data_IF_655655261856
#
_entry.id   IF_655655261856
#
_cell.length_a   1.000
_cell.length_b   1.000
_cell.length_c   1.000
_cell.angle_alpha   90.00
_cell.angle_beta   90.00
_cell.angle_gamma   90.00
#
_symmetry.space_group_name_H-M   'P 1'
#
loop_
_entity.id
_entity.type
_entity.pdbx_description
1 polymer ?
#
# COMPACT_ATOMS: atom_id res chain seq x y z
N UNK A 1 22.49 -1.42 -2.59
CA UNK A 1 22.37 -0.89 -1.23
C UNK A 1 20.82 -0.37 -1.41
N UNK A 2 20.95 1.21 -1.99
CA UNK A 2 19.43 1.53 -1.81
C UNK A 2 18.37 0.71 -2.09
N UNK A 3 18.47 0.41 -3.41
CA UNK A 3 16.97 -0.87 -3.28
C UNK A 3 16.39 -1.43 -2.41
N UNK A 4 17.64 -2.12 -1.39
CA UNK A 4 16.89 -2.69 -0.11
C UNK A 4 16.70 -1.66 0.68
N UNK A 5 16.87 -0.89 1.20
CA UNK A 5 16.12 0.13 2.56
C UNK A 5 15.16 0.91 1.64
N UNK A 6 14.90 1.07 0.11
CA UNK A 6 13.55 1.68 -0.48
C UNK A 6 12.37 0.50 0.19
N UNK A 7 12.93 -0.67 -0.52
CA UNK A 7 11.77 -1.84 -0.10
C UNK A 7 11.73 -2.32 1.75
N UNK A 8 12.89 -2.23 2.49
CA UNK A 8 12.31 -2.23 3.25
C UNK A 8 11.07 -1.04 4.51
N UNK A 9 11.42 0.14 3.58
CA UNK A 9 10.71 0.98 4.25
C UNK A 9 9.68 0.89 3.55
N UNK A 10 9.36 0.60 1.86
CA UNK A 10 8.08 0.82 0.94
C UNK A 10 7.16 -1.12 1.63
N UNK A 11 7.72 -1.86 1.96
CA UNK A 11 6.39 -2.82 1.70
C UNK A 11 6.09 -2.46 3.05
N UNK A 12 6.05 -2.17 4.33
CA UNK A 12 5.72 -2.20 5.52
C UNK A 12 4.75 -1.20 5.59
N UNK A 13 4.75 0.25 5.03
CA UNK A 13 3.97 1.24 4.71
C UNK A 13 2.72 0.73 3.69
N UNK A 14 3.01 0.07 2.40
CA UNK A 14 1.93 -0.59 1.63
C UNK A 14 1.23 -1.11 2.52
N UNK A 15 1.65 -2.30 3.26
CA UNK A 15 1.05 -3.40 3.91
C UNK A 15 -0.06 -2.52 5.23
N UNK A 16 0.60 -1.42 5.55
CA UNK A 16 -0.26 -0.79 7.06
C UNK A 16 -1.21 -0.02 5.50
N UNK A 17 -0.97 0.42 4.94
CA UNK A 17 -2.08 1.07 4.40
C UNK A 17 -3.05 0.52 3.62
N UNK A 18 -2.85 -1.27 3.17
CA UNK A 18 -3.68 -1.94 2.71
C UNK A 18 -4.38 -2.46 3.86
N UNK A 19 -3.96 -2.71 5.40
CA UNK A 19 -4.66 -3.44 6.45
C UNK A 19 -5.46 -2.50 7.00
N UNK A 20 -5.01 -0.84 7.02
CA UNK A 20 -5.84 0.20 7.18
C UNK A 20 -7.03 0.25 6.18
N UNK A 21 -7.23 -0.22 5.01
CA UNK A 21 -8.28 -0.38 3.92
C UNK A 21 -8.71 -1.33 4.38
N UNK A 22 -8.64 -2.49 5.24
CA UNK A 22 -9.26 -3.46 5.14
C UNK A 22 -9.49 -4.59 4.30
N UNK A 23 -7.64 -3.73 3.34
CA UNK A 23 -7.85 -5.35 2.29
C UNK A 23 -6.43 -6.01 3.21
N UNK A 24 -5.89 -7.25 2.07
CA UNK A 24 -4.83 -8.37 3.00
C UNK A 24 -3.42 -7.82 2.99
N UNK A 25 -2.96 -7.33 3.96
CA UNK A 25 -1.33 -6.87 4.09
C UNK A 25 -0.51 -7.52 3.41
N UNK A 26 -0.58 -9.07 3.28
CA UNK A 26 -0.04 -9.96 2.34
C UNK A 26 -0.11 -9.70 1.07
N UNK A 27 -1.10 -9.60 0.36
CA UNK A 27 -1.65 -9.53 -0.88
C UNK A 27 -0.74 -8.24 -1.55
N UNK A 28 -1.56 -7.02 -0.51
CA UNK A 28 -0.84 -5.56 -0.98
C UNK A 28 0.84 -5.72 -0.92
N UNK A 29 1.81 -6.37 -0.21
CA UNK A 29 3.06 -6.74 0.39
C UNK A 29 3.43 -7.62 -1.24
N UNK A 30 3.00 -8.72 -1.46
CA UNK A 30 3.33 -9.23 -2.81
C UNK A 30 3.39 -8.77 -3.79
N UNK A 31 2.12 -8.35 -4.43
CA UNK A 31 1.75 -7.48 -5.88
C UNK A 31 2.91 -5.90 -5.64
N UNK A 32 3.30 -5.25 -4.85
CA UNK A 32 4.33 -4.56 -4.68
C UNK A 32 5.64 -4.71 -5.00
N UNK A 33 6.10 -6.31 -4.23
CA UNK A 33 7.29 -6.69 -4.55
C UNK A 33 7.29 -7.28 -5.66
N UNK A 34 6.33 -8.54 -6.39
CA UNK A 34 6.19 -8.84 -7.80
C UNK A 34 6.36 -7.61 -8.81
N UNK A 35 5.89 -6.73 -8.55
CA UNK A 35 5.85 -5.85 -9.76
C UNK A 35 7.49 -5.22 -9.45
N UNK A 36 7.56 -4.65 -8.38
CA UNK A 36 9.42 -4.15 -8.17
C UNK A 36 10.76 -5.18 -8.96
N UNK A 37 10.14 -6.17 -8.49
CA UNK A 37 11.21 -7.76 -9.48
C UNK A 37 10.90 -7.86 -10.73
N UNK A 38 9.41 -7.87 -11.47
CA UNK A 38 9.34 -8.26 -12.90
C UNK A 38 9.08 -7.24 -13.58
N UNK A 39 9.00 -6.10 -13.52
CA UNK A 39 8.91 -5.16 -14.36
C UNK A 39 10.32 -4.75 -14.85
N UNK A 40 11.00 -4.52 -14.18
CA UNK A 40 12.48 -4.15 -14.08
C UNK A 40 13.04 -5.52 -15.11
N UNK A 41 12.78 -6.86 -14.90
CA UNK A 41 13.22 -8.06 -15.48
C UNK A 41 12.82 -7.59 -16.79
N UNK A 42 11.44 -7.68 -17.00
CA UNK A 42 10.76 -7.77 -18.51
C UNK A 42 11.32 -6.44 -19.16
N UNK A 43 11.64 -5.42 -19.05
CA UNK A 43 12.31 -4.29 -19.70
C UNK A 43 13.25 -4.79 -20.30
N UNK A 44 14.87 -5.55 -19.32
CA UNK A 44 15.64 -5.96 -20.21
C UNK A 44 15.56 -7.14 -21.25
N UNK A 45 14.55 -8.12 -20.62
CA UNK A 45 14.32 -8.75 -21.68
C UNK A 45 13.59 -8.54 -23.35
N UNK A 46 12.78 -7.35 -22.87
CA UNK A 46 11.93 -7.08 -24.26
C UNK A 46 12.68 -6.06 -25.00
N UNK A 47 13.46 -4.98 -23.98
CA UNK A 47 14.46 -4.27 -24.62
C UNK A 47 16.00 -4.10 -24.81
N UNK A 48 16.20 -5.02 -24.27
CA UNK A 48 17.52 -5.57 -24.30
C UNK A 48 18.43 -4.29 -23.24
N UNK A 49 19.66 -5.26 -22.65
CA UNK A 49 20.68 -4.55 -21.44
C UNK A 49 21.32 -3.20 -21.77
N UNK A 50 21.03 -2.17 -22.16
CA UNK A 50 21.61 -1.35 -22.39
C UNK A 50 21.56 -0.41 -21.19
N UNK A 51 22.14 1.10 -21.17
CA UNK A 51 22.27 1.87 -19.81
C UNK A 51 20.63 2.64 -19.95
N UNK A 52 19.95 2.97 -21.03
CA UNK A 52 19.02 4.06 -20.81
C UNK A 52 18.07 2.39 -20.52
N UNK A 53 17.47 1.46 -21.21
CA UNK A 53 16.84 0.48 -20.15
C UNK A 53 16.77 0.29 -18.90
N UNK A 54 18.09 0.01 -18.34
CA UNK A 54 18.40 -0.09 -17.01
C UNK A 54 18.16 0.93 -16.52
N UNK A 55 18.05 2.45 -16.46
CA UNK A 55 17.67 3.55 -15.86
C UNK A 55 16.19 3.35 -16.03
N UNK A 56 15.44 3.33 -17.23
CA UNK A 56 13.84 3.36 -17.37
C UNK A 56 13.29 2.41 -16.29
N UNK A 57 14.11 0.80 -16.77
CA UNK A 57 13.74 -0.12 -15.28
C UNK A 57 13.68 0.39 -14.34
N UNK A 58 14.80 1.03 -13.84
CA UNK A 58 14.60 1.65 -12.23
C UNK A 58 13.31 1.96 -11.62
N UNK A 59 13.10 3.96 -12.82
CA UNK A 59 12.15 4.27 -13.05
C UNK A 59 11.01 3.74 -12.88
N UNK A 60 10.87 3.37 -13.29
CA UNK A 60 9.51 2.37 -13.35
C UNK A 60 9.05 1.69 -12.17
N UNK A 61 10.35 0.72 -11.80
CA UNK A 61 10.18 -0.23 -10.26
C UNK A 61 9.57 0.84 -9.50
N UNK A 62 9.95 1.70 -8.98
CA UNK A 62 9.60 3.15 -8.10
C UNK A 62 8.31 3.57 -8.51
N UNK A 63 8.07 3.49 -9.72
CA UNK A 63 6.68 3.86 -9.88
C UNK A 63 5.86 3.27 -9.80
N UNK A 64 6.21 1.69 -9.81
CA UNK A 64 4.77 0.30 -9.58
C UNK A 64 5.12 0.76 -7.79
N UNK A 65 5.76 0.67 -7.18
CA UNK A 65 5.32 1.13 -5.81
C UNK A 65 4.78 2.47 -5.23
N UNK A 66 4.86 3.14 -6.02
CA UNK A 66 4.02 4.53 -5.61
C UNK A 66 2.45 4.26 -6.01
N UNK A 67 2.41 3.51 -7.24
CA UNK A 67 1.39 3.29 -7.55
C UNK A 67 0.12 2.49 -6.72
N UNK A 68 1.04 1.36 -6.31
CA UNK A 68 0.36 0.28 -5.62
C UNK A 68 0.32 1.02 -4.11
N UNK A 69 0.75 1.55 -3.75
CA UNK A 69 0.81 2.58 -2.68
C UNK A 69 -0.54 3.32 -2.79
N UNK A 70 -0.59 4.00 -3.54
CA UNK A 70 -2.22 5.14 -4.22
C UNK A 70 -2.88 4.06 -4.29
N UNK A 71 -3.10 3.33 -5.12
CA UNK A 71 -4.06 2.47 -5.23
C UNK A 71 -5.09 1.90 -3.57
N UNK A 72 -3.62 0.94 -2.63
CA UNK A 72 -4.48 1.19 -1.54
C UNK A 72 -5.09 2.11 -1.04
N UNK A 73 -4.08 3.13 -0.86
CA UNK A 73 -4.72 4.22 -0.25
C UNK A 73 -6.27 5.26 -0.87
N UNK A 74 -6.28 5.20 -1.44
CA UNK A 74 -7.69 6.14 -2.75
C UNK A 74 -9.16 4.73 -3.15
N UNK A 75 -8.07 4.10 -3.97
CA UNK A 75 -9.04 3.07 -4.86
C UNK A 75 -9.66 2.02 -3.52
N UNK A 76 -9.25 1.14 -2.85
CA UNK A 76 -9.62 0.49 -2.03
C UNK A 76 -10.78 1.31 -0.99
N UNK A 77 -11.95 0.64 -0.52
CA UNK A 77 -12.99 0.78 0.04
C UNK A 77 -13.56 2.36 -0.17
N UNK A 78 -13.30 2.56 -1.56
CA UNK A 78 -14.14 3.67 -2.09
C UNK A 78 -15.42 3.38 -1.37
N UNK A 79 -16.08 4.25 -1.63
CA UNK A 79 -17.22 4.28 -1.76
C UNK A 79 -17.97 3.85 -0.27
N UNK A 80 -17.06 3.23 0.94
CA UNK A 80 -17.61 2.99 2.27
C UNK A 80 -17.72 4.49 2.64
N UNK A 81 -17.83 4.60 4.11
CA UNK A 81 -18.27 5.48 5.21
C UNK A 81 -16.88 6.12 5.75
N UNK A 82 -16.32 7.20 5.28
CA UNK A 82 -14.98 7.52 6.33
C UNK A 82 -15.52 8.39 7.08
N UNK A 83 -14.10 8.02 8.59
CA UNK A 83 -13.44 8.86 9.36
C UNK A 83 -13.68 10.46 8.83
N UNK A 84 -14.32 11.43 9.68
CA UNK A 84 -13.95 12.92 9.49
C UNK A 84 -12.99 13.19 9.82
N UNK A 85 -11.57 11.60 11.06
CA UNK A 85 -11.06 12.63 11.54
C UNK A 85 -10.79 10.93 12.02
N UNK A 86 -9.36 10.83 13.34
CA UNK A 86 -8.77 10.35 13.95
C UNK A 86 -9.93 9.66 14.80
N UNK A 87 -9.68 8.46 14.52
CA UNK A 87 -10.65 7.87 16.02
C UNK A 87 -10.75 6.65 16.43
N UNK A 88 -11.33 6.32 18.06
CA UNK A 88 -10.73 4.91 18.83
C UNK A 88 -11.83 4.14 18.08
N UNK A 89 -11.28 2.93 18.41
CA UNK A 89 -11.64 1.76 17.83
C UNK A 89 -12.80 1.30 19.40
N UNK A 90 -13.89 0.95 18.52
CA UNK A 90 -14.93 0.39 19.89
C UNK A 90 -14.54 -0.79 20.44
N UNK A 91 -13.74 -1.28 19.56
CA UNK A 91 -13.76 -3.03 20.14
C UNK A 91 -12.27 -2.64 21.21
N UNK A 92 -11.37 -2.05 20.92
CA UNK A 92 -10.22 -2.11 21.02
C UNK A 92 -9.18 -1.11 22.00
N UNK A 93 -10.01 0.22 21.95
CA UNK A 93 -10.12 1.44 21.93
C UNK A 93 -8.57 2.14 21.73
N UNK A 94 -8.17 1.22 20.00
CA UNK A 94 -6.66 1.85 19.75
C UNK A 94 -7.24 2.81 18.65
N UNK A 95 -6.44 3.75 18.58
CA UNK A 95 -6.39 5.16 17.68
C UNK A 95 -6.07 5.04 16.37
N UNK A 96 -6.62 5.19 15.65
CA UNK A 96 -6.58 4.72 14.63
C UNK A 96 -6.54 6.25 13.73
N UNK A 97 -5.55 6.33 12.61
CA UNK A 97 -5.50 7.50 11.42
C UNK A 97 -7.30 7.75 10.65
N UNK A 98 -7.15 8.81 10.45
CA UNK A 98 -8.43 9.62 9.52
C UNK A 98 -8.40 8.69 8.22
N UNK A 99 -7.79 8.15 7.65
CA UNK A 99 -7.86 7.32 6.29
C UNK A 99 -8.42 5.61 6.66
N UNK A 100 -8.05 5.24 7.78
CA UNK A 100 -8.23 3.56 7.92
C UNK A 100 -9.96 4.07 8.28
N UNK A 101 -10.04 2.71 7.26
CA UNK A 101 -11.42 2.51 7.76
C UNK A 101 -12.01 0.80 8.08
N UNK A 102 -10.64 0.59 8.88
CA UNK A 102 -10.86 -0.88 9.73
C UNK A 102 -9.25 -0.35 10.62
N UNK A 103 -9.84 -0.95 11.81
CA UNK A 103 -8.86 -0.71 12.49
C UNK A 103 -7.45 -1.54 12.84
N UNK A 104 -5.80 -0.66 12.92
CA UNK A 104 -4.91 -1.32 12.32
C UNK A 104 -4.80 -2.45 13.39
N UNK A 105 -5.53 -2.22 14.84
CA UNK A 105 -4.99 -3.25 15.48
C UNK A 105 -6.01 -4.78 15.74
N UNK A 106 -6.98 -4.90 15.87
CA UNK A 106 -7.80 -5.47 15.72
C UNK A 106 -8.73 -5.98 14.56
N UNK A 107 -8.51 -5.31 13.57
CA UNK A 107 -9.38 -5.31 12.03
C UNK A 107 -10.59 -5.29 12.10
N UNK A 108 -11.27 -4.81 13.20
CA UNK A 108 -12.91 -4.49 13.36
C UNK A 108 -12.92 -3.37 12.27
N UNK A 109 -13.93 -3.36 11.64
CA UNK A 109 -14.02 -2.14 10.97
C UNK A 109 -14.26 -0.95 11.35
N UNK A 110 -14.41 0.30 11.26
CA UNK A 110 -14.48 1.49 10.94
C UNK A 110 -16.55 1.81 11.35
N UNK A 111 -16.61 1.95 12.49
CA UNK A 111 -18.12 1.99 12.80
C UNK A 111 -18.89 3.63 12.76
N UNK A 112 -19.40 4.19 11.79
CA UNK A 112 -19.90 5.56 12.50
C UNK A 112 -20.52 5.65 14.01
N UNK A 113 -20.45 7.02 14.58
CA UNK A 113 -21.15 6.60 15.95
C UNK A 113 -22.90 6.41 15.72
N UNK A 114 -23.51 5.68 16.33
CA UNK A 114 -24.77 5.71 15.93
C UNK A 114 -25.80 7.52 16.22
N UNK A 115 -26.29 7.33 14.28
CA UNK A 115 -26.99 8.94 14.60
C UNK A 115 -27.77 9.29 15.56
N UNK A 116 -27.89 9.51 16.67
CA UNK A 116 -28.59 9.93 18.31
C UNK A 116 -29.62 10.78 17.74
#
# INVERSE_FOLDING_TARGET
>A
MLEILVLIVALPVIAAIAKGRGASPWVAGLIALGGHVALPMLMVVLFGRTESTLLTAMVVSYVWLALVAAYYRFMVGKGRPQPTGIWSCKNCSYTNKPYALSCGACGKPWESAPDV
#
